data_IF_486342529759
#
_entry.id   IF_486342529759
#
_cell.length_a   1.000
_cell.length_b   1.000
_cell.length_c   1.000
_cell.angle_alpha   90.00
_cell.angle_beta   90.00
_cell.angle_gamma   90.00
#
_symmetry.space_group_name_H-M   'P 1'
#
loop_
_entity.id
_entity.type
_entity.pdbx_description
1 polymer ?
#
# COMPACT_ATOMS: atom_id res chain seq x y z
N UNK A 1 -3.60 -3.09 10.43
CA UNK A 1 -3.37 -3.16 11.78
C UNK A 1 -2.29 -3.87 12.31
N UNK A 2 -2.31 -4.38 13.30
CA UNK A 2 -1.27 -5.20 13.84
C UNK A 2 -1.27 -6.87 12.99
N UNK A 3 -0.22 -7.53 12.91
CA UNK A 3 -0.43 -8.94 12.65
C UNK A 3 -1.80 -9.94 12.75
N UNK A 4 -1.71 -9.66 14.33
CA UNK A 4 -2.58 -10.93 15.03
C UNK A 4 -4.21 -10.40 14.88
N UNK A 5 -4.43 -9.05 14.09
CA UNK A 5 -5.84 -8.90 13.88
C UNK A 5 -6.05 -9.15 12.12
N UNK A 6 -4.91 -9.28 11.18
CA UNK A 6 -4.91 -9.83 9.88
C UNK A 6 -6.04 -10.39 9.68
N UNK A 7 -6.09 -11.59 10.28
CA UNK A 7 -7.36 -12.86 10.20
C UNK A 7 -8.32 -12.40 10.48
N UNK A 8 -8.88 -11.89 11.69
CA UNK A 8 -10.27 -11.25 11.73
C UNK A 8 -10.45 -10.19 10.88
N UNK A 9 -9.68 -9.27 10.45
CA UNK A 9 -10.03 -8.05 9.18
C UNK A 9 -10.49 -8.90 8.08
N UNK A 10 -9.26 -10.15 7.41
CA UNK A 10 -9.59 -10.33 6.46
C UNK A 10 -11.04 -11.03 6.14
N UNK A 11 -11.46 -11.76 7.12
CA UNK A 11 -12.52 -12.49 7.69
C UNK A 11 -13.58 -11.50 7.67
N UNK A 12 -13.84 -10.01 7.84
CA UNK A 12 -14.83 -9.73 8.07
C UNK A 12 -14.90 -8.64 6.71
N UNK A 13 -13.81 -8.80 5.75
CA UNK A 13 -14.08 -8.09 4.20
C UNK A 13 -14.61 -9.51 3.05
N UNK A 14 -13.84 -10.49 3.48
CA UNK A 14 -14.95 -11.58 2.99
C UNK A 14 -16.26 -11.58 3.55
N UNK A 15 -16.83 -11.37 4.56
CA UNK A 15 -18.44 -11.41 4.54
C UNK A 15 -18.93 -9.74 3.91
N UNK A 16 -18.34 -8.95 4.27
CA UNK A 16 -19.04 -7.40 3.02
C UNK A 16 -18.67 -8.00 1.70
N UNK A 17 -18.02 -8.46 1.25
CA UNK A 17 -17.80 -8.74 -0.05
C UNK A 17 -18.74 -10.06 -0.37
N UNK A 18 -18.58 -11.30 0.05
CA UNK A 18 -19.40 -12.44 -0.66
C UNK A 18 -20.69 -12.74 -0.05
N UNK A 19 -20.97 -12.45 1.28
CA UNK A 19 -21.77 -12.76 1.79
C UNK A 19 -22.48 -11.52 1.82
N UNK A 20 -22.39 -10.42 2.00
CA UNK A 20 -23.31 -8.96 1.88
C UNK A 20 -23.27 -8.48 0.67
N UNK A 21 -22.48 -8.57 -0.42
CA UNK A 21 -22.24 -8.46 -1.52
C UNK A 21 -21.99 -7.05 -1.93
N UNK A 22 -21.36 -6.11 -0.71
CA UNK A 22 -20.72 -4.80 -0.71
C UNK A 22 -19.67 -4.69 -2.01
N UNK A 23 -19.74 -4.21 -3.50
CA UNK A 23 -19.12 -3.82 -4.08
C UNK A 23 -17.74 -2.97 -3.56
N UNK A 24 -18.03 -1.82 -2.90
CA UNK A 24 -17.08 -0.54 -2.39
C UNK A 24 -16.16 -0.45 -1.19
N UNK A 25 -15.66 -1.81 -1.31
CA UNK A 25 -14.75 -2.34 0.06
C UNK A 25 -13.44 -2.91 -0.33
N UNK A 26 -12.70 -2.32 0.08
CA UNK A 26 -11.27 -2.73 -0.10
C UNK A 26 -10.44 -3.02 0.77
N UNK A 27 -9.03 -3.78 0.94
CA UNK A 27 -8.23 -4.05 1.89
C UNK A 27 -7.08 -3.79 1.90
N UNK A 28 -6.65 -3.57 2.73
CA UNK A 28 -4.76 -3.27 3.01
C UNK A 28 -3.78 -4.33 2.90
N UNK A 29 -2.90 -4.60 2.37
CA UNK A 29 -1.82 -5.32 1.89
C UNK A 29 -0.64 -4.75 3.02
N UNK A 30 0.08 -5.64 3.87
CA UNK A 30 1.72 -4.66 3.96
C UNK A 30 2.59 -5.58 3.50
N UNK A 31 3.31 -5.11 2.52
CA UNK A 31 4.49 -5.93 2.09
C UNK A 31 5.58 -6.62 2.94
N UNK A 32 5.58 -5.98 4.75
CA UNK A 32 7.02 -6.49 5.34
C UNK A 32 6.29 -7.87 5.84
N UNK A 33 4.91 -8.06 5.46
CA UNK A 33 4.34 -9.89 6.21
C UNK A 33 4.78 -11.13 5.61
N UNK A 34 5.39 -12.42 5.90
CA UNK A 34 5.74 -13.06 4.87
C UNK A 34 4.74 -13.60 4.38
N UNK A 35 3.31 -13.32 4.83
CA UNK A 35 2.02 -14.41 4.34
C UNK A 35 1.73 -13.31 3.26
N UNK A 36 1.83 -11.78 3.05
CA UNK A 36 1.50 -11.14 2.54
C UNK A 36 1.33 -11.70 0.69
N UNK A 37 2.45 -12.07 0.17
CA UNK A 37 1.84 -13.03 -0.85
C UNK A 37 0.88 -13.99 -1.17
N UNK A 38 0.43 -14.65 -0.12
CA UNK A 38 -0.27 -15.95 -0.19
C UNK A 38 -1.60 -15.04 -0.32
N UNK A 39 -1.93 -13.80 0.72
CA UNK A 39 -3.31 -13.04 0.77
C UNK A 39 -3.44 -12.20 -0.88
N UNK A 40 -2.20 -11.81 -1.32
CA UNK A 40 -2.47 -10.88 -2.74
C UNK A 40 -2.91 -12.06 -3.67
N UNK A 41 -2.60 -13.37 -3.71
CA UNK A 41 -2.36 -14.68 -4.75
C UNK A 41 -4.40 -14.70 -4.51
N UNK A 42 -4.88 -14.77 -3.24
CA UNK A 42 -6.21 -15.07 -2.92
C UNK A 42 -7.04 -13.86 -3.55
N UNK A 43 -6.52 -12.40 -3.13
CA UNK A 43 -7.12 -11.31 -3.57
C UNK A 43 -6.81 -10.86 -5.24
N UNK A 44 -6.38 -11.44 -5.52
CA UNK A 44 -6.30 -11.32 -7.48
C UNK A 44 -7.44 -12.39 -7.90
N UNK A 45 -7.62 -13.43 -7.27
CA UNK A 45 -8.77 -14.35 -7.37
C UNK A 45 -10.21 -13.65 -7.40
N UNK A 46 -9.98 -13.10 -6.15
CA UNK A 46 -11.08 -12.42 -5.87
C UNK A 46 -11.54 -10.70 -6.91
N UNK A 47 -10.73 -10.53 -7.15
CA UNK A 47 -10.89 -9.03 -7.98
C UNK A 47 -10.57 -8.17 -7.23
N UNK A 48 -10.07 -7.99 -6.39
CA UNK A 48 -10.43 -7.09 -4.83
C UNK A 48 -9.56 -5.66 -5.46
N UNK A 49 -10.43 -4.52 -4.46
CA UNK A 49 -9.46 -3.35 -4.25
C UNK A 49 -8.45 -3.16 -3.42
N UNK A 50 -7.56 -3.09 -3.15
CA UNK A 50 -6.16 -3.70 -2.58
C UNK A 50 -5.32 -2.47 -2.80
N UNK A 51 -4.79 -1.59 -1.29
CA UNK A 51 -3.78 -0.41 -0.97
C UNK A 51 -2.63 -1.38 -0.55
N UNK A 52 -1.88 -1.38 -1.07
CA UNK A 52 -0.30 -1.77 -0.74
C UNK A 52 0.38 -1.08 0.17
N UNK A 53 0.87 -1.07 1.26
CA UNK A 53 1.82 -0.47 1.95
C UNK A 53 3.38 -1.01 2.58
N UNK A 54 4.29 -0.73 2.88
CA UNK A 54 5.16 -1.56 3.14
C UNK A 54 4.51 -2.46 5.12
N UNK A 55 4.14 -1.85 5.73
CA UNK A 55 3.40 -1.75 6.89
C UNK A 55 4.28 -0.97 8.00
N UNK A 56 3.34 -0.60 8.78
CA UNK A 56 3.97 0.78 9.93
C UNK A 56 4.10 0.45 11.46
N UNK A 57 4.02 -1.51 12.15
CA UNK A 57 3.74 -1.50 12.89
C UNK A 57 5.40 -2.10 13.01
N UNK A 58 5.81 -2.64 14.79
CA UNK A 58 7.13 -3.39 15.14
C UNK A 58 6.23 -4.87 15.03
N UNK A 59 6.45 -5.57 13.97
CA UNK A 59 6.48 -6.76 14.13
C UNK A 59 7.17 -7.87 14.49
N UNK A 60 7.31 -9.20 15.23
CA UNK A 60 7.96 -9.73 15.61
C UNK A 60 8.72 -10.68 14.47
N UNK A 61 9.85 -10.67 14.48
CA UNK A 61 10.55 -11.21 13.33
C UNK A 61 10.30 -13.04 12.51
N UNK A 62 9.64 -13.29 13.29
CA UNK A 62 8.82 -14.01 13.19
C UNK A 62 7.63 -14.67 12.53
N UNK A 63 6.99 -12.96 12.03
CA UNK A 63 6.02 -12.72 11.15
C UNK A 63 6.52 -11.75 10.04
N UNK A 64 7.71 -11.16 10.20
CA UNK A 64 7.47 -10.07 8.96
C UNK A 64 9.14 -9.76 8.93
N UNK A 65 9.72 -9.56 7.67
CA UNK A 65 10.88 -9.22 7.15
C UNK A 65 11.40 -7.72 8.23
N UNK A 66 12.91 -8.30 8.93
CA UNK A 66 12.92 -7.14 9.77
C UNK A 66 13.86 -5.93 8.68
N UNK A 67 14.98 -6.56 8.01
CA UNK A 67 15.53 -6.16 6.82
C UNK A 67 14.60 -5.16 6.17
N UNK A 68 14.77 -3.96 5.72
CA UNK A 68 14.78 -2.78 4.41
C UNK A 68 14.10 -3.40 3.32
N UNK A 69 15.68 -3.87 2.81
CA UNK A 69 15.62 -4.35 1.63
C UNK A 69 14.59 -5.77 1.46
N UNK A 70 14.76 -6.86 2.45
CA UNK A 70 13.31 -7.26 1.96
C UNK A 70 11.99 -7.67 1.70
N UNK A 71 11.53 -6.23 3.21
CA UNK A 71 10.26 -5.45 3.26
C UNK A 71 10.58 -4.60 1.06
N UNK A 72 11.01 -4.05 0.89
CA UNK A 72 11.32 -3.18 -0.49
C UNK A 72 11.08 -4.24 -1.75
N UNK A 73 11.51 -5.49 -1.63
CA UNK A 73 11.83 -6.40 -2.73
C UNK A 73 10.69 -6.91 -2.99
N UNK A 74 10.09 -7.08 -1.58
CA UNK A 74 8.67 -7.94 -1.55
C UNK A 74 7.57 -7.05 -1.54
N UNK A 75 7.61 -6.06 -1.45
CA UNK A 75 6.66 -4.68 -2.22
C UNK A 75 6.62 -4.85 -3.51
N UNK A 76 7.82 -4.49 -4.24
CA UNK A 76 7.75 -4.82 -5.50
C UNK A 76 7.27 -6.10 -6.32
N UNK A 77 7.96 -7.13 -5.49
CA UNK A 77 7.37 -8.55 -6.12
C UNK A 77 5.43 -8.49 -6.02
N UNK A 78 4.56 -7.96 -4.84
CA UNK A 78 3.87 -7.90 -4.77
C UNK A 78 3.16 -6.99 -5.42
N UNK A 79 3.76 -5.77 -5.66
CA UNK A 79 3.22 -4.55 -6.87
C UNK A 79 3.01 -5.35 -8.43
N UNK A 80 4.15 -6.11 -8.67
CA UNK A 80 4.00 -6.63 -10.27
C UNK A 80 2.73 -8.01 -10.16
N UNK A 81 2.68 -8.42 -9.02
CA UNK A 81 1.96 -9.49 -8.90
C UNK A 81 0.46 -9.17 -9.25
N UNK A 82 -0.11 -7.49 -8.44
CA UNK A 82 -1.11 -7.08 -8.37
C UNK A 82 -1.79 -6.36 -10.07
N UNK A 83 -0.50 -5.77 -10.44
CA UNK A 83 -0.64 -5.28 -12.09
C UNK A 83 -0.52 -6.07 -12.84
N UNK A 84 0.02 -7.46 -12.60
CA UNK A 84 -0.29 -8.51 -13.78
C UNK A 84 -1.77 -8.83 -14.85
N UNK A 85 -1.35 -9.37 -15.42
CA UNK A 85 -2.41 -9.50 -16.74
C UNK A 85 -4.02 -10.16 -16.12
N UNK A 86 -3.49 -11.29 -15.05
CA UNK A 86 -4.57 -11.73 -14.61
C UNK A 86 -5.15 -11.23 -13.51
N UNK A 87 -4.40 -10.10 -12.61
CA UNK A 87 -5.23 -9.03 -11.51
C UNK A 87 -6.19 -8.27 -12.25
N UNK A 88 -5.48 -8.08 -13.70
CA UNK A 88 -5.98 -6.90 -14.24
C UNK A 88 -7.68 -7.83 -14.64
N UNK A 89 -7.49 -8.73 -15.22
CA UNK A 89 -8.71 -9.68 -15.96
C UNK A 89 -10.00 -9.61 -14.73
N UNK A 90 -9.18 -10.45 -13.55
CA UNK A 90 -10.18 -10.11 -12.53
C UNK A 90 -10.92 -9.11 -11.86
N UNK A 91 -10.35 -8.11 -12.25
CA UNK A 91 -11.09 -6.79 -11.95
C UNK A 91 -10.12 -5.86 -10.39
N UNK A 92 -8.96 -6.62 -9.76
CA UNK A 92 -8.43 -6.32 -9.08
C UNK A 92 -8.02 -4.80 -9.72
N UNK A 93 -7.80 -4.02 -8.41
CA UNK A 93 -7.56 -2.16 -8.45
C UNK A 93 -6.61 -2.52 -7.43
N UNK A 94 -5.20 -1.67 -7.98
CA UNK A 94 -3.88 -1.24 -7.11
C UNK A 94 -3.73 -0.05 -6.30
N UNK A 95 -4.01 0.24 -5.39
CA UNK A 95 -3.87 1.63 -4.65
C UNK A 95 -1.78 1.26 -4.39
N UNK A 96 -1.36 1.92 -4.64
CA UNK A 96 0.58 1.89 -4.31
C UNK A 96 0.64 3.02 -3.21
N UNK A 97 0.03 2.36 -2.12
CA UNK A 97 1.05 3.17 -0.82
C UNK A 97 1.97 3.87 -0.37
N UNK A 98 2.70 4.43 -0.64
CA UNK A 98 4.52 5.03 -0.60
C UNK A 98 4.74 6.16 -0.98
N UNK A 99 5.56 6.91 -0.16
CA UNK A 99 6.54 7.78 -0.31
C UNK A 99 7.97 7.47 -0.75
N UNK A 100 8.20 6.66 -1.44
CA UNK A 100 9.56 5.92 -1.78
C UNK A 100 9.81 6.02 -3.27
N UNK A 101 10.69 6.90 -3.27
CA UNK A 101 10.93 7.06 -5.00
C UNK A 101 10.76 5.70 -5.59
N UNK A 102 12.23 4.88 -4.92
CA UNK A 102 12.36 3.75 -5.91
C UNK A 102 11.17 2.33 -5.98
N UNK A 103 10.11 2.58 -4.71
CA UNK A 103 9.25 1.85 -5.10
C UNK A 103 8.16 2.76 -6.34
N UNK A 104 8.04 3.79 -6.21
CA UNK A 104 7.53 4.53 -7.11
C UNK A 104 7.87 4.35 -8.79
N UNK A 105 9.24 4.38 -8.66
CA UNK A 105 9.38 4.15 -9.81
C UNK A 105 9.65 3.17 -10.17
N UNK A 106 10.12 1.76 -9.53
CA UNK A 106 10.21 0.12 -10.16
C UNK A 106 8.13 0.06 -10.38
N UNK A 107 7.49 0.67 -9.79
CA UNK A 107 5.64 0.75 -10.35
C UNK A 107 5.93 1.13 -11.91
N UNK A 108 6.21 2.21 -12.06
CA UNK A 108 6.34 2.84 -13.56
C UNK A 108 7.13 2.14 -14.07
N UNK A 109 8.02 1.49 -13.98
CA UNK A 109 9.00 0.95 -15.21
C UNK A 109 8.11 -0.56 -15.22
N UNK A 110 7.72 -1.00 -14.39
CA UNK A 110 7.00 -2.19 -14.65
C UNK A 110 5.63 -2.15 -15.59
N UNK A 111 4.73 -0.85 -15.15
CA UNK A 111 3.71 -1.07 -15.56
C UNK A 111 4.09 -0.28 -17.57
N UNK A 112 4.95 0.57 -17.45
CA UNK A 112 5.57 0.78 -19.21
C UNK A 112 5.77 -0.67 -19.43
N UNK A 113 6.56 -1.34 -18.98
CA UNK A 113 6.97 -2.42 -19.35
C UNK A 113 5.87 -3.35 -20.47
N UNK A 114 5.02 -3.37 -19.30
CA UNK A 114 3.71 -4.28 -19.69
C UNK A 114 2.64 -3.50 -20.43
N UNK A 115 3.17 -2.13 -20.87
CA UNK A 115 1.63 -1.38 -21.44
C UNK A 115 0.80 -0.80 -20.77
N UNK A 116 0.88 -1.25 -19.10
CA UNK A 116 -0.46 -0.75 -18.58
C UNK A 116 -0.70 0.78 -18.22
N UNK A 117 -1.52 0.85 -18.31
CA UNK A 117 -2.04 2.20 -18.44
C UNK A 117 -2.24 2.93 -17.04
N UNK A 118 -2.04 4.16 -17.19
CA UNK A 118 -1.70 4.98 -15.52
C UNK A 118 -3.41 5.05 -14.91
N UNK A 119 -3.97 4.80 -15.59
CA UNK A 119 -5.42 4.76 -15.23
C UNK A 119 -5.97 3.40 -14.66
N UNK A 120 -5.13 1.78 -14.45
CA UNK A 120 -5.41 1.08 -14.17
C UNK A 120 -4.68 0.64 -12.92
N UNK A 121 -4.49 1.91 -11.90
CA UNK A 121 -3.74 1.95 -10.64
C UNK A 121 -3.70 3.23 -10.36
N UNK A 122 -3.54 3.12 -8.87
CA UNK A 122 -3.41 4.76 -8.21
C UNK A 122 -2.32 4.84 -7.68
N UNK A 123 -1.84 6.23 -7.31
CA UNK A 123 -0.86 6.36 -5.64
C UNK A 123 -1.36 6.49 -4.82
N UNK A 124 -0.79 6.62 -3.65
CA UNK A 124 -1.91 7.27 -2.50
C UNK A 124 -0.58 7.55 -1.64
N UNK A 125 -0.70 8.95 -1.20
CA UNK A 125 0.11 9.66 -0.52
C UNK A 125 -0.38 10.04 0.69
N UNK A 126 0.40 10.53 1.87
CA UNK A 126 -0.08 11.43 3.40
C UNK A 126 -0.51 12.30 2.45
N UNK A 127 -1.13 13.06 3.36
CA UNK A 127 -1.34 14.62 3.40
C UNK A 127 -0.52 15.54 4.18
N UNK A 128 0.10 16.37 3.20
CA UNK A 128 1.37 16.95 3.41
C UNK A 128 3.03 16.71 3.74
N UNK A 129 2.82 15.36 3.12
CA UNK A 129 3.96 15.26 2.78
C UNK A 129 4.60 14.78 1.11
N UNK A 130 5.87 15.22 0.92
CA UNK A 130 6.33 15.18 -0.92
C UNK A 130 4.98 15.52 -1.67
N UNK A 131 4.62 16.78 -1.42
CA UNK A 131 3.62 17.20 -2.40
C UNK A 131 3.84 17.77 -3.66
N UNK A 132 5.44 18.17 -3.94
CA UNK A 132 6.10 18.25 -4.98
C UNK A 132 5.55 16.68 -6.47
N UNK A 133 6.03 16.08 -5.05
CA UNK A 133 6.03 14.55 -6.00
C UNK A 133 4.65 14.17 -6.20
N UNK A 134 3.85 14.72 -5.39
CA UNK A 134 2.00 14.16 -5.69
C UNK A 134 1.63 15.29 -6.89
N UNK A 135 1.90 16.36 -7.20
CA UNK A 135 1.46 17.25 -8.27
C UNK A 135 2.12 16.45 -9.51
N UNK A 136 3.87 16.42 -9.59
CA UNK A 136 4.33 15.84 -10.35
C UNK A 136 3.91 14.48 -11.06
N UNK A 137 3.35 13.47 -10.49
CA UNK A 137 2.82 12.18 -10.78
C UNK A 137 1.46 12.39 -11.65
N UNK A 138 0.35 13.26 -10.60
CA UNK A 138 -0.49 14.09 -11.52
C UNK A 138 -0.44 14.39 -12.82
N UNK A 139 0.67 15.42 -12.98
CA UNK A 139 1.01 15.76 -14.36
C UNK A 139 1.56 14.99 -15.16
N UNK A 140 1.99 13.29 -14.87
CA UNK A 140 2.67 12.34 -15.83
C UNK A 140 1.06 11.41 -15.74
N UNK A 141 0.29 11.85 -15.46
CA UNK A 141 -1.02 11.29 -15.71
C UNK A 141 -1.51 10.03 -14.70
N UNK A 142 -0.69 10.11 -13.70
CA UNK A 142 -0.84 8.87 -12.94
C UNK A 142 -2.63 9.26 -12.37
N UNK A 143 -3.30 8.37 -11.02
CA UNK A 143 -4.14 8.56 -10.11
C UNK A 143 -3.54 8.91 -9.01
N UNK A 144 -3.61 9.79 -8.12
CA UNK A 144 -3.08 10.46 -7.00
C UNK A 144 -4.45 10.08 -6.11
N UNK A 145 -4.11 9.65 -4.41
CA UNK A 145 -5.56 9.88 -3.29
C UNK A 145 -4.37 10.20 -2.33
N UNK A 146 -4.52 11.16 -1.56
CA UNK A 146 -4.29 11.60 -0.72
C UNK A 146 -5.12 11.23 0.37
N UNK A 147 -4.42 10.89 1.41
CA UNK A 147 -4.83 10.34 2.60
C UNK A 147 -4.68 11.30 3.80
N UNK A 148 -5.99 12.10 4.07
CA UNK A 148 -6.69 13.26 5.36
C UNK A 148 -6.86 12.91 6.52
N UNK A 149 -5.71 12.50 7.17
CA UNK A 149 -6.54 12.30 8.65
C UNK A 149 -7.01 13.57 9.42
N UNK A 150 -8.41 13.92 10.12
CA UNK A 150 -9.14 14.91 10.11
C UNK A 150 -10.11 14.37 11.70
N UNK A 151 -10.26 15.47 12.70
CA UNK A 151 -10.37 15.29 14.00
C UNK A 151 -9.09 15.86 15.14
N UNK A 152 -9.72 16.32 16.21
CA UNK A 152 -9.39 16.98 17.30
C UNK A 152 -8.12 16.58 17.72
N UNK A 153 -7.51 15.24 18.02
CA UNK A 153 -6.49 14.17 18.00
C UNK A 153 -6.05 13.87 17.33
N UNK A 154 -5.84 14.01 16.02
CA UNK A 154 -5.48 13.44 14.54
C UNK A 154 -3.80 13.78 14.81
N UNK A 155 -3.06 14.67 15.05
CA UNK A 155 -1.73 15.06 14.76
C UNK A 155 -0.90 14.23 16.20
N UNK A 156 -1.40 13.96 17.09
CA UNK A 156 -0.67 13.28 18.27
C UNK A 156 -0.72 11.52 18.36
N UNK A 157 -1.88 10.79 17.74
CA UNK A 157 -2.50 9.86 17.20
C UNK A 157 -1.14 9.44 16.24
N UNK A 158 -1.19 10.06 15.72
CA UNK A 158 -0.16 10.31 13.72
C UNK A 158 0.85 9.65 14.04
N UNK A 159 1.58 11.03 15.10
CA UNK A 159 2.55 11.10 15.80
C UNK A 159 3.24 9.43 16.34
N UNK A 160 1.99 9.17 16.87
CA UNK A 160 2.18 7.91 18.28
C UNK A 160 2.50 6.53 17.35
N UNK A 161 2.24 6.63 16.20
CA UNK A 161 2.18 5.51 15.66
C UNK A 161 3.38 5.60 14.60
N UNK A 162 3.69 6.89 13.98
CA UNK A 162 4.92 6.94 13.50
C UNK A 162 6.35 6.45 14.62
N UNK A 163 6.13 6.79 15.18
CA UNK A 163 7.24 6.53 16.59
C UNK A 163 7.16 5.65 16.82
N UNK A 164 6.60 4.45 16.84
CA UNK A 164 6.40 2.86 17.08
C UNK A 164 7.52 1.99 16.47
N UNK A 165 8.38 2.88 15.70
CA UNK A 165 9.33 2.30 14.68
C UNK A 165 10.30 3.76 14.47
N UNK A 166 11.76 3.43 14.77
CA UNK A 166 12.34 4.83 14.37
C UNK A 166 12.53 4.75 12.53
N UNK A 167 12.56 3.63 12.04
CA UNK A 167 13.05 3.87 10.95
C UNK A 167 11.90 4.60 9.97
N UNK A 168 10.89 3.90 10.31
CA UNK A 168 9.44 4.87 10.22
C UNK A 168 9.15 6.11 9.70
N UNK A 169 9.74 6.73 11.06
CA UNK A 169 9.62 8.31 11.51
C UNK A 169 10.99 8.64 10.71
N UNK A 170 12.23 8.35 10.85
CA UNK A 170 13.01 8.35 9.80
C UNK A 170 13.34 8.97 8.69
N UNK A 171 12.17 7.60 7.78
CA UNK A 171 11.62 7.80 6.65
C UNK A 171 10.45 9.33 6.39
N UNK A 172 9.54 9.51 7.54
CA UNK A 172 9.03 10.27 7.72
C UNK A 172 9.22 11.87 7.52
N UNK A 173 10.03 11.77 8.52
CA UNK A 173 10.84 13.44 8.51
C UNK A 173 12.13 13.59 7.35
N UNK A 174 12.55 12.61 6.38
CA UNK A 174 13.50 12.79 5.70
C UNK A 174 12.86 13.16 4.48
N UNK A 175 11.42 12.65 4.02
CA UNK A 175 10.08 12.46 3.38
C UNK A 175 9.61 13.71 3.10
N UNK A 176 9.59 14.53 4.36
CA UNK A 176 8.82 15.46 4.89
C UNK A 176 9.70 17.41 4.64
N UNK A 177 10.89 17.12 4.79
CA UNK A 177 11.50 17.64 4.56
C UNK A 177 12.50 18.02 2.97
N UNK A 178 12.08 16.87 2.25
CA UNK A 178 12.22 16.84 0.76
C UNK A 178 10.80 17.48 -0.16
N UNK A 179 11.21 18.23 -0.61
CA UNK A 179 10.18 18.93 -1.22
C UNK A 179 9.95 17.70 -3.09
#
# INVERSE_FOLDING_TARGET
EESSTVDTTLNLYQTLRHQLGFENVGVVIQAYLFRSKQDVQQFIQEGASVRLCKGAYAEPAEVAFTDKTDTDDNFVALTRMMLAEEARHNGMFLGVATHDDKMIQATIDFAHAQNISPDAFEFQMLFGIRRELQEELVAKGYQMRVYVPYGTAWYPYFMRRLAERPANLWFFLSNYFRH
#
